data_IF_342513262398
#
_entry.id   IF_342513262398
#
_cell.length_a   1.000
_cell.length_b   1.000
_cell.length_c   1.000
_cell.angle_alpha   90.00
_cell.angle_beta   90.00
_cell.angle_gamma   90.00
#
_symmetry.space_group_name_H-M   'P 1'
#
loop_
_entity.id
_entity.type
_entity.pdbx_description
1 polymer ?
#
# COMPACT_ATOMS: atom_id res chain seq x y z
N UNK A 1 -29.35 11.68 -37.55
CA UNK A 1 -29.55 10.57 -36.58
C UNK A 1 -31.02 10.73 -36.13
N UNK A 2 -32.45 9.85 -36.44
CA UNK A 2 -33.40 9.88 -35.57
C UNK A 2 -33.85 10.05 -34.38
N UNK A 3 -34.82 10.89 -33.77
CA UNK A 3 -35.15 11.35 -32.66
C UNK A 3 -35.50 10.11 -31.92
N UNK A 4 -36.00 9.51 -32.38
CA UNK A 4 -35.72 7.91 -31.33
C UNK A 4 -34.72 7.46 -30.87
N UNK A 5 -33.62 7.51 -31.84
CA UNK A 5 -31.98 7.21 -31.39
C UNK A 5 -31.86 7.82 -30.48
N UNK A 6 -32.00 9.47 -30.45
CA UNK A 6 -31.27 10.14 -29.45
C UNK A 6 -31.85 9.92 -27.88
N UNK A 7 -33.45 9.71 -27.70
CA UNK A 7 -34.07 9.19 -26.99
C UNK A 7 -33.82 7.71 -26.27
N UNK A 8 -32.82 6.97 -26.41
CA UNK A 8 -32.68 5.34 -26.88
C UNK A 8 -30.85 6.12 -25.74
N UNK A 9 -30.44 6.72 -26.50
CA UNK A 9 -29.08 6.81 -25.84
C UNK A 9 -29.18 7.65 -24.65
N UNK A 10 -29.84 8.84 -24.75
CA UNK A 10 -29.81 9.82 -23.56
C UNK A 10 -30.27 8.28 -22.20
N UNK A 11 -31.42 7.61 -22.55
CA UNK A 11 -31.42 6.90 -21.19
C UNK A 11 -30.75 5.62 -21.09
N UNK A 12 -29.84 5.45 -22.22
CA UNK A 12 -28.75 4.35 -21.87
C UNK A 12 -27.51 5.00 -21.20
N UNK A 13 -27.26 6.23 -21.53
CA UNK A 13 -26.21 7.06 -20.54
C UNK A 13 -26.61 7.58 -19.53
N UNK A 14 -27.97 7.34 -19.16
CA UNK A 14 -28.13 8.16 -17.66
C UNK A 14 -28.40 6.64 -16.49
N UNK A 15 -28.68 5.31 -17.39
CA UNK A 15 -28.71 4.24 -16.48
C UNK A 15 -27.21 3.92 -16.24
N UNK A 16 -26.50 3.61 -17.37
CA UNK A 16 -24.43 3.06 -17.06
C UNK A 16 -24.33 4.11 -16.50
N UNK A 17 -24.34 5.80 -16.49
CA UNK A 17 -23.83 6.72 -14.96
C UNK A 17 -24.20 6.77 -13.67
N UNK A 18 -25.52 6.66 -13.50
CA UNK A 18 -25.58 6.39 -12.49
C UNK A 18 -25.00 4.70 -12.06
N UNK A 19 -24.82 3.64 -12.78
CA UNK A 19 -24.97 2.23 -11.79
C UNK A 19 -23.30 2.32 -11.57
N UNK A 20 -22.65 2.71 -13.09
CA UNK A 20 -21.07 3.19 -12.88
C UNK A 20 -20.34 3.69 -11.37
N UNK A 21 -21.21 5.00 -11.81
CA UNK A 21 -20.75 6.04 -10.46
C UNK A 21 -21.28 5.66 -9.23
N UNK A 22 -22.33 4.71 -8.74
CA UNK A 22 -22.35 3.97 -8.03
C UNK A 22 -21.02 2.82 -7.39
N UNK A 23 -21.16 1.91 -8.46
CA UNK A 23 -19.98 0.61 -7.91
C UNK A 23 -19.03 1.25 -7.96
N UNK A 24 -18.68 2.50 -8.55
CA UNK A 24 -16.76 2.62 -8.55
C UNK A 24 -16.74 3.55 -7.01
N UNK A 25 -18.10 4.32 -6.47
CA UNK A 25 -17.63 5.70 -6.11
C UNK A 25 -16.63 5.20 -4.62
N UNK A 26 -16.98 4.02 -3.92
CA UNK A 26 -16.00 3.34 -2.59
C UNK A 26 -14.59 3.33 -3.18
N UNK A 27 -14.40 2.46 -4.41
CA UNK A 27 -12.76 2.44 -5.16
C UNK A 27 -12.04 3.61 -5.12
N UNK A 28 -12.96 4.72 -5.54
CA UNK A 28 -12.68 6.30 -6.34
C UNK A 28 -11.99 7.00 -4.84
N UNK A 29 -13.07 6.68 -3.53
CA UNK A 29 -12.71 7.28 -2.75
C UNK A 29 -11.75 6.70 -1.73
N UNK A 30 -11.53 5.05 -1.87
CA UNK A 30 -10.01 4.83 -1.59
C UNK A 30 -8.70 5.65 -1.92
N UNK A 31 -8.88 5.59 -3.21
CA UNK A 31 -7.30 5.90 -4.73
C UNK A 31 -7.61 7.45 -4.08
N UNK A 32 -8.11 7.98 -3.73
CA UNK A 32 -8.37 9.43 -3.57
C UNK A 32 -7.50 9.78 -2.33
N UNK A 33 -8.32 8.82 -1.34
CA UNK A 33 -7.98 9.21 -0.08
C UNK A 33 -6.13 8.82 0.27
N UNK A 34 -5.78 7.83 -0.30
CA UNK A 34 -4.61 7.40 -0.54
C UNK A 34 -3.64 8.00 -1.15
N UNK A 35 -4.59 8.65 -2.42
CA UNK A 35 -3.20 9.21 -3.42
C UNK A 35 -2.95 10.31 -2.46
N UNK A 36 -4.53 11.24 -1.64
CA UNK A 36 -4.14 12.62 -0.97
C UNK A 36 -2.74 12.43 0.01
N UNK A 37 -3.30 11.13 0.75
CA UNK A 37 -1.81 10.58 1.50
C UNK A 37 -0.25 10.72 1.32
N UNK A 38 -0.31 10.51 0.02
CA UNK A 38 0.94 9.71 -0.45
C UNK A 38 1.47 11.10 -1.26
N UNK A 39 0.55 11.82 -1.66
CA UNK A 39 0.82 13.42 -2.03
C UNK A 39 1.28 14.09 -1.44
N UNK A 40 0.90 13.92 -0.18
CA UNK A 40 0.58 15.17 1.60
C UNK A 40 0.78 14.10 2.93
N UNK A 41 2.07 13.57 2.30
CA UNK A 41 2.05 12.47 3.77
C UNK A 41 2.47 13.31 5.28
N UNK A 42 3.39 14.42 5.09
CA UNK A 42 3.84 15.56 5.98
C UNK A 42 2.74 15.83 6.40
N UNK A 43 1.76 16.62 5.60
CA UNK A 43 0.68 16.97 6.49
C UNK A 43 -0.57 15.91 7.43
N UNK A 44 -0.33 15.28 6.41
CA UNK A 44 -1.49 13.68 7.28
C UNK A 44 -0.70 13.50 8.57
N UNK A 45 0.53 12.79 8.54
CA UNK A 45 1.34 12.67 9.49
C UNK A 45 1.08 13.94 10.66
N UNK A 46 1.19 15.03 10.41
CA UNK A 46 1.06 16.10 11.62
C UNK A 46 -0.25 16.33 12.54
N UNK A 47 -0.75 15.62 11.57
CA UNK A 47 -2.84 15.45 12.18
C UNK A 47 -2.76 14.34 12.75
N UNK A 48 -1.85 13.27 12.18
CA UNK A 48 -2.41 11.58 12.95
C UNK A 48 -0.87 11.08 13.42
N UNK A 49 -1.53 10.77 14.57
CA UNK A 49 0.51 9.95 15.17
C UNK A 49 1.00 9.20 13.96
N UNK A 50 1.62 9.23 13.14
CA UNK A 50 2.73 8.91 12.92
C UNK A 50 3.81 8.07 13.72
N UNK A 51 4.26 6.80 13.55
CA UNK A 51 4.81 6.27 14.01
C UNK A 51 6.15 6.47 13.16
N UNK A 52 6.83 7.36 13.83
CA UNK A 52 8.25 7.72 12.91
C UNK A 52 9.11 6.58 12.97
N UNK A 53 9.71 6.20 12.40
CA UNK A 53 11.05 4.92 11.94
C UNK A 53 11.73 5.22 13.04
N UNK A 54 11.49 4.76 14.36
CA UNK A 54 12.03 5.45 15.63
C UNK A 54 13.98 4.59 15.86
N UNK A 55 14.01 4.44 14.43
CA UNK A 55 15.30 3.91 14.09
C UNK A 55 15.43 2.59 14.47
N UNK A 56 16.44 1.71 14.62
CA UNK A 56 16.51 0.13 15.09
C UNK A 56 16.95 0.06 16.22
N UNK A 57 15.43 0.21 17.25
CA UNK A 57 15.42 0.06 18.60
C UNK A 57 16.27 -1.16 19.33
N UNK A 58 17.42 -1.60 18.98
CA UNK A 58 18.25 -2.65 20.21
C UNK A 58 18.10 -2.34 21.60
N UNK A 59 18.04 -2.58 22.45
CA UNK A 59 18.53 -2.62 23.51
C UNK A 59 20.08 -2.75 24.12
N UNK A 60 20.89 -1.95 25.37
CA UNK A 60 21.99 -2.05 25.41
C UNK A 60 22.60 -3.40 25.38
N UNK A 61 23.64 -3.47 24.84
CA UNK A 61 25.05 -4.51 25.12
C UNK A 61 24.58 -5.27 25.95
N UNK A 62 24.22 -6.84 26.15
CA UNK A 62 24.44 -7.18 27.27
C UNK A 62 25.14 -8.40 27.23
N UNK A 63 25.61 -8.81 28.51
CA UNK A 63 26.92 -9.51 28.73
C UNK A 63 27.04 -10.82 28.00
N UNK A 64 26.08 -11.62 27.74
CA UNK A 64 25.53 -12.65 26.90
C UNK A 64 25.16 -13.01 25.79
N UNK A 65 25.20 -11.76 24.99
CA UNK A 65 24.86 -11.80 23.52
C UNK A 65 25.31 -12.55 22.19
N UNK A 66 23.99 -13.20 21.72
CA UNK A 66 24.39 -13.97 21.15
C UNK A 66 25.84 -13.86 19.66
N UNK A 67 26.71 -14.48 19.90
CA UNK A 67 28.03 -13.92 18.65
C UNK A 67 27.62 -14.90 17.79
N UNK A 68 26.85 -15.66 17.72
CA UNK A 68 27.25 -17.20 16.66
C UNK A 68 25.80 -16.78 15.83
N UNK A 69 25.98 -17.11 14.56
CA UNK A 69 25.37 -17.47 13.21
C UNK A 69 23.69 -18.81 13.74
N UNK A 70 24.66 -19.57 14.92
CA UNK A 70 23.35 -20.57 14.72
C UNK A 70 21.95 -20.14 15.50
N UNK A 71 22.34 -18.70 16.45
CA UNK A 71 20.93 -18.37 16.79
C UNK A 71 20.39 -17.74 15.41
N UNK A 72 20.99 -16.89 14.70
CA UNK A 72 20.52 -16.25 13.89
C UNK A 72 19.40 -17.31 12.98
N UNK A 73 19.76 -18.47 12.65
CA UNK A 73 19.55 -19.87 11.81
C UNK A 73 18.11 -20.39 12.92
N UNK A 74 18.28 -20.54 14.13
CA UNK A 74 17.05 -20.95 14.74
C UNK A 74 16.02 -20.01 14.65
N UNK A 75 16.37 -18.31 15.15
CA UNK A 75 15.99 -17.68 14.90
C UNK A 75 14.74 -17.48 13.48
N UNK A 76 15.60 -17.37 12.23
CA UNK A 76 14.75 -17.60 11.13
C UNK A 76 13.89 -19.03 10.85
N UNK A 77 14.60 -20.14 11.02
CA UNK A 77 13.55 -21.06 11.25
C UNK A 77 12.39 -21.02 12.27
N UNK A 78 11.98 -20.40 13.20
CA UNK A 78 10.69 -20.12 13.90
C UNK A 78 10.23 -19.37 13.32
N UNK A 79 10.89 -17.80 12.36
CA UNK A 79 10.63 -16.74 12.38
C UNK A 79 9.73 -17.12 10.53
N UNK A 80 10.20 -17.47 10.09
CA UNK A 80 10.41 -17.90 8.43
C UNK A 80 10.12 -18.68 8.21
N UNK A 81 10.01 -19.84 8.94
CA UNK A 81 10.36 -21.17 8.38
C UNK A 81 11.35 -21.36 7.19
N UNK A 82 11.64 -22.85 6.97
CA UNK A 82 12.57 -23.08 6.30
C UNK A 82 12.42 -22.46 4.53
N UNK A 83 12.77 -21.08 4.28
CA UNK A 83 12.38 -20.46 3.11
C UNK A 83 14.22 -20.06 2.82
N UNK A 84 14.59 -20.19 1.38
CA UNK A 84 15.71 -19.72 1.02
C UNK A 84 16.43 -18.32 1.33
N UNK A 85 17.35 -18.74 1.70
CA UNK A 85 18.41 -17.40 2.03
C UNK A 85 19.05 -16.59 1.19
N UNK A 86 18.52 -15.53 0.47
CA UNK A 86 19.43 -14.94 -0.29
C UNK A 86 20.85 -14.26 0.21
N UNK A 87 21.40 -13.46 1.49
CA UNK A 87 22.65 -13.17 1.74
C UNK A 87 22.44 -12.91 3.02
N UNK A 88 23.30 -13.44 3.36
CA UNK A 88 23.65 -13.04 5.22
C UNK A 88 24.79 -11.65 5.32
N UNK A 89 24.34 -10.76 5.41
CA UNK A 89 25.35 -9.68 6.35
C UNK A 89 25.32 -9.35 7.35
N UNK A 90 26.77 -8.64 7.83
CA UNK A 90 27.11 -8.07 8.70
C UNK A 90 26.59 -6.34 8.44
N UNK A 91 25.64 -5.86 8.90
CA UNK A 91 25.71 -4.43 8.45
C UNK A 91 25.14 -3.73 10.14
N UNK A 92 25.96 -2.32 10.03
CA UNK A 92 25.48 -1.53 11.26
C UNK A 92 24.01 -0.97 11.21
N UNK A 93 23.52 -1.45 12.28
CA UNK A 93 21.86 -1.03 12.94
C UNK A 93 21.99 0.21 14.22
N UNK A 94 22.08 1.19 13.81
CA UNK A 94 22.22 2.61 14.56
C UNK A 94 23.49 2.15 15.60
N UNK A 95 24.65 2.30 15.52
CA UNK A 95 26.09 2.25 16.41
C UNK A 95 25.79 0.34 16.46
N UNK A 96 25.13 -0.48 16.25
CA UNK A 96 25.43 -2.07 16.61
C UNK A 96 24.95 -3.15 15.74
N UNK A 97 26.61 -3.89 16.26
CA UNK A 97 26.41 -4.81 15.09
C UNK A 97 25.60 -6.00 14.73
N UNK A 98 25.12 -5.53 13.44
CA UNK A 98 24.31 -6.63 13.23
C UNK A 98 24.22 -7.95 12.35
N UNK A 99 23.70 -9.62 12.30
CA UNK A 99 23.61 -10.18 11.28
C UNK A 99 22.13 -9.84 11.18
N UNK A 100 22.39 -9.48 9.82
CA UNK A 100 21.06 -9.04 8.80
C UNK A 100 20.71 -10.64 7.93
N UNK A 101 19.40 -11.00 7.61
CA UNK A 101 19.39 -11.97 6.90
C UNK A 101 18.33 -11.86 6.24
N UNK A 102 18.56 -11.59 4.40
CA UNK A 102 17.21 -11.20 3.33
C UNK A 102 16.61 -12.33 2.78
N UNK A 103 15.27 -12.38 2.32
CA UNK A 103 14.27 -13.40 1.70
C UNK A 103 15.22 -13.24 0.15
N UNK A 104 14.92 -14.59 -0.61
CA UNK A 104 15.39 -14.59 -1.47
C UNK A 104 13.91 -13.76 -2.99
N UNK A 105 12.88 -13.95 -2.20
CA UNK A 105 11.66 -13.42 -3.12
C UNK A 105 11.20 -12.01 -2.98
N UNK A 106 11.80 -11.74 -1.64
CA UNK A 106 11.72 -10.26 -1.13
C UNK A 106 12.40 -9.64 -0.35
N UNK A 107 13.60 -8.91 -1.13
CA UNK A 107 14.67 -7.76 -0.04
C UNK A 107 14.04 -6.86 0.26
N UNK A 108 13.02 -6.94 0.69
CA UNK A 108 12.37 -6.05 1.84
C UNK A 108 11.89 -6.52 2.95
N UNK A 109 12.17 -8.13 2.80
CA UNK A 109 11.37 -9.21 4.25
C UNK A 109 13.16 -9.82 4.47
N UNK A 110 13.28 -8.82 5.89
CA UNK A 110 14.64 -8.88 6.38
C UNK A 110 14.67 -9.14 8.08
N UNK A 111 15.80 -10.11 8.88
CA UNK A 111 15.58 -10.21 9.87
C UNK A 111 17.06 -9.82 10.70
N UNK A 112 16.91 -8.73 11.03
CA UNK A 112 18.11 -8.65 11.90
C UNK A 112 18.35 -8.71 13.51
N UNK A 113 19.59 -9.51 13.67
CA UNK A 113 19.79 -9.98 15.07
C UNK A 113 21.05 -9.09 15.69
N UNK A 114 20.73 -8.62 16.86
CA UNK A 114 21.72 -7.54 17.73
C UNK A 114 23.01 -8.58 17.94
N UNK A 115 24.40 -8.31 17.60
CA UNK A 115 24.82 -9.28 17.95
C UNK A 115 25.22 -9.79 19.73
N UNK A 116 25.03 -8.32 20.12
CA UNK A 116 25.53 -7.58 21.30
C UNK A 116 24.42 -7.91 22.08
N UNK A 117 22.90 -7.90 22.28
CA UNK A 117 22.15 -7.77 22.54
C UNK A 117 21.05 -9.23 22.54
N UNK A 118 21.27 -9.24 21.45
CA UNK A 118 20.24 -10.78 21.09
C UNK A 118 19.02 -10.70 20.92
N UNK A 119 18.88 -8.89 20.97
CA UNK A 119 17.15 -8.21 20.20
C UNK A 119 16.99 -8.37 18.61
N UNK A 120 16.44 -8.76 18.38
CA UNK A 120 15.94 -8.97 16.91
C UNK A 120 14.91 -8.25 16.45
N UNK A 121 14.95 -7.42 14.68
CA UNK A 121 13.58 -6.71 14.15
C UNK A 121 13.29 -7.94 13.04
N UNK A 122 12.18 -7.99 12.89
CA UNK A 122 11.53 -8.60 12.18
C UNK A 122 11.01 -7.22 10.57
N UNK A 123 11.84 -7.64 9.47
CA UNK A 123 10.69 -6.35 8.74
C UNK A 123 9.99 -6.92 7.94
N UNK A 124 9.15 -6.63 7.67
CA UNK A 124 8.86 -6.92 6.12
C UNK A 124 8.08 -5.87 5.23
N UNK A 125 7.34 -5.76 3.94
CA UNK A 125 6.75 -4.50 3.19
C UNK A 125 6.21 -3.75 3.88
N UNK A 126 5.33 -4.36 5.10
CA UNK A 126 4.05 -3.53 5.83
C UNK A 126 4.56 -2.92 7.28
N UNK A 127 5.32 -3.45 8.11
CA UNK A 127 5.55 -3.57 9.26
C UNK A 127 7.03 -3.93 9.29
N UNK A 128 7.67 -3.00 10.38
CA UNK A 128 8.53 -3.64 11.66
C UNK A 128 8.55 -4.21 12.78
N UNK A 129 9.18 -5.15 13.75
CA UNK A 129 8.74 -5.82 14.26
C UNK A 129 10.09 -5.78 15.56
N UNK A 130 10.12 -4.81 16.44
CA UNK A 130 11.51 -5.30 17.27
C UNK A 130 10.90 -6.05 18.69
N UNK A 131 11.66 -6.98 18.82
CA UNK A 131 11.33 -8.03 20.00
C UNK A 131 12.97 -8.34 20.78
N UNK A 132 12.53 -8.26 21.65
CA UNK A 132 14.21 -8.36 22.93
C UNK A 132 14.41 -10.02 22.89
N UNK A 133 15.46 -10.02 23.45
CA UNK A 133 15.89 -11.94 23.83
C UNK A 133 15.26 -12.49 23.58
N UNK A 134 14.26 -12.12 25.19
CA UNK A 134 13.15 -13.17 25.33
C UNK A 134 11.81 -12.97 24.59
N UNK A 135 11.55 -12.77 23.54
CA UNK A 135 10.53 -12.47 22.45
C UNK A 135 9.35 -11.40 23.08
N UNK A 136 9.20 -10.51 24.03
CA UNK A 136 8.64 -9.72 24.80
C UNK A 136 9.41 -8.90 23.68
N UNK A 137 7.61 -7.75 23.67
CA UNK A 137 7.57 -6.33 22.17
C UNK A 137 8.45 -5.76 22.54
N UNK A 138 9.92 -5.23 22.01
CA UNK A 138 9.76 -3.50 22.04
C UNK A 138 9.24 -2.69 21.28
N UNK A 139 8.92 -2.88 19.82
CA UNK A 139 8.42 -2.02 19.29
C UNK A 139 7.92 -2.55 17.75
N UNK A 140 6.94 -2.07 17.41
CA UNK A 140 5.77 -2.40 16.30
C UNK A 140 5.72 -0.95 15.50
N UNK A 141 5.88 -1.11 14.38
CA UNK A 141 5.86 -0.04 13.05
C UNK A 141 4.99 -0.47 12.03
N UNK A 142 4.22 -0.15 11.79
CA UNK A 142 3.39 0.02 10.06
C UNK A 142 3.94 1.01 9.65
N UNK A 143 4.60 0.52 8.07
CA UNK A 143 4.73 1.62 7.01
C UNK A 143 3.62 1.49 6.12
N UNK A 144 3.10 2.86 6.84
CA UNK A 144 1.93 3.55 6.11
C UNK A 144 1.89 3.57 4.50
N UNK A 145 3.06 4.17 4.21
CA UNK A 145 3.47 4.72 2.51
C UNK A 145 3.42 3.26 1.90
N UNK A 146 4.33 2.14 2.32
CA UNK A 146 4.21 1.65 1.80
C UNK A 146 2.98 0.62 1.59
N UNK A 147 2.33 0.36 2.40
CA UNK A 147 0.76 -0.52 2.54
C UNK A 147 -0.48 0.39 0.94
N UNK A 148 -0.34 1.66 2.11
CA UNK A 148 -1.23 3.03 1.11
C UNK A 148 -0.50 3.06 -0.68
N UNK A 149 0.72 3.20 -0.70
CA UNK A 149 0.88 3.23 -1.95
C UNK A 149 0.44 1.65 -3.28
N UNK A 150 0.60 0.37 -2.36
CA UNK A 150 0.21 -0.91 -2.75
C UNK A 150 -1.46 -0.53 -2.99
N UNK A 151 -2.13 -0.19 -2.38
CA UNK A 151 -3.45 -0.03 -1.99
C UNK A 151 -3.58 1.15 -3.04
N UNK A 152 -3.26 2.24 -3.21
CA UNK A 152 -3.39 3.01 -4.26
C UNK A 152 -2.77 2.62 -5.86
N UNK A 153 -2.45 1.67 -6.17
CA UNK A 153 -1.37 1.27 -7.29
C UNK A 153 -2.32 0.25 -7.36
N UNK A 154 -3.28 -0.55 -7.08
CA UNK A 154 -3.52 -2.05 -7.43
C UNK A 154 -2.26 -2.90 -7.13
N UNK A 155 -1.54 -2.96 -6.85
CA UNK A 155 -0.52 -4.10 -6.71
C UNK A 155 -0.48 -4.78 -4.94
N UNK A 156 -2.17 -5.06 -4.70
CA UNK A 156 -2.05 -5.88 -3.52
C UNK A 156 -2.09 -7.06 -3.96
N UNK A 157 -1.73 -8.07 -3.20
CA UNK A 157 -1.36 -9.34 -3.51
C UNK A 157 -0.70 -9.89 -4.52
N UNK A 158 0.00 -9.21 -5.02
CA UNK A 158 1.51 -9.46 -5.83
C UNK A 158 0.55 -8.65 -7.39
N UNK A 159 -0.27 -8.31 -7.37
CA UNK A 159 -0.55 -7.85 -8.78
C UNK A 159 -2.35 -8.63 -8.96
N UNK A 160 -2.90 -9.24 -8.20
CA UNK A 160 -3.63 -9.94 -8.50
C UNK A 160 -4.95 -9.44 -8.41
N UNK A 161 -5.34 -8.28 -8.02
CA UNK A 161 -6.01 -7.79 -8.26
C UNK A 161 -5.76 -6.14 -9.32
N UNK A 162 -4.58 -5.88 -9.77
CA UNK A 162 -4.27 -4.94 -10.96
C UNK A 162 -5.90 -4.52 -12.02
N UNK A 163 -6.47 -5.79 -12.37
CA UNK A 163 -7.50 -6.14 -13.47
C UNK A 163 -8.45 -4.92 -12.45
N UNK A 164 -8.77 -4.93 -11.26
CA UNK A 164 -9.80 -4.19 -10.93
C UNK A 164 -10.08 -2.86 -11.23
N UNK A 165 -8.66 -2.11 -11.07
CA UNK A 165 -8.00 -0.67 -11.78
C UNK A 165 -8.17 -0.22 -12.69
N UNK A 166 -8.16 -1.28 -13.60
CA UNK A 166 -8.03 -1.29 -15.23
C UNK A 166 -9.59 -1.06 -15.74
N UNK A 167 -10.70 -2.00 -14.76
CA UNK A 167 -11.48 -1.65 -14.62
C UNK A 167 -11.99 -0.42 -14.70
N UNK A 168 -11.95 0.00 -13.21
CA UNK A 168 -12.46 1.20 -12.97
C UNK A 168 -11.77 2.63 -13.50
N UNK A 169 -10.58 2.42 -13.83
CA UNK A 169 -10.03 3.48 -15.01
C UNK A 169 -11.00 3.36 -16.12
N UNK A 170 -11.41 2.50 -17.13
CA UNK A 170 -12.50 2.30 -18.02
C UNK A 170 -13.79 2.53 -17.57
N UNK A 171 -14.13 2.06 -16.33
CA UNK A 171 -15.64 3.03 -15.28
C UNK A 171 -15.78 4.41 -16.05
N UNK A 172 -14.33 5.30 -15.35
CA UNK A 172 -14.05 6.43 -15.00
C UNK A 172 -14.52 7.34 -16.69
N UNK A 173 -13.35 6.15 -17.20
CA UNK A 173 -13.80 7.28 -18.62
C UNK A 173 -14.86 7.48 -19.49
N UNK A 174 -15.99 5.98 -19.07
CA UNK A 174 -16.76 5.87 -19.48
C UNK A 174 -18.10 7.01 -18.76
N UNK A 175 -17.62 7.25 -17.01
CA UNK A 175 -18.63 7.92 -16.45
C UNK A 175 -18.69 9.68 -16.85
N UNK A 176 -17.33 10.08 -17.38
CA UNK A 176 -16.80 11.10 -18.05
C UNK A 176 -17.74 11.56 -19.60
N UNK A 177 -17.76 10.49 -20.30
CA UNK A 177 -18.28 9.97 -21.50
C UNK A 177 -19.90 10.66 -21.57
N UNK A 178 -20.39 9.71 -21.22
CA UNK A 178 -21.68 9.80 -20.44
C UNK A 178 -22.06 10.87 -19.68
N UNK A 179 -21.50 11.62 -18.96
CA UNK A 179 -21.56 12.92 -17.94
C UNK A 179 -21.86 13.79 -19.26
N UNK A 180 -20.59 14.02 -20.20
CA UNK A 180 -20.36 14.96 -21.43
C UNK A 180 -21.78 14.79 -22.00
N UNK A 181 -21.96 13.77 -22.82
CA UNK A 181 -23.49 13.39 -23.36
C UNK A 181 -24.88 13.98 -22.36
N UNK A 182 -25.09 13.93 -21.47
CA UNK A 182 -25.71 14.15 -20.94
C UNK A 182 -26.09 15.29 -20.24
N UNK A 183 -24.91 16.08 -20.28
CA UNK A 183 -24.62 17.52 -20.01
C UNK A 183 -25.06 18.41 -21.62
N UNK A 184 -24.67 17.90 -22.73
CA UNK A 184 -24.21 18.43 -24.07
C UNK A 184 -25.83 18.69 -24.70
N UNK A 185 -26.59 17.08 -24.11
CA UNK A 185 -27.56 17.03 -25.07
C UNK A 185 -29.08 17.96 -24.77
N UNK A 186 -29.27 18.48 -23.62
CA UNK A 186 -30.13 19.03 -23.29
C UNK A 186 -29.58 20.80 -23.55
N UNK A 187 -28.54 20.69 -23.43
CA UNK A 187 -27.98 22.18 -23.98
C UNK A 187 -28.29 22.25 -25.21
N UNK A 188 -27.45 22.05 -25.92
CA UNK A 188 -28.15 22.10 -27.88
C UNK A 188 -29.51 22.52 -27.81
N UNK A 189 -30.11 21.21 -27.20
CA UNK A 189 -31.31 21.79 -27.69
C UNK A 189 -32.23 22.56 -27.65
N UNK A 190 -32.01 23.41 -26.20
CA UNK A 190 -31.87 24.81 -25.72
C UNK A 190 -31.83 25.79 -27.03
N UNK A 191 -30.26 25.43 -27.23
CA UNK A 191 -30.20 26.73 -28.20
C UNK A 191 -30.97 26.60 -29.47
N UNK A 192 -31.55 25.39 -30.06
CA UNK A 192 -32.14 25.31 -31.21
C UNK A 192 -33.52 25.83 -31.14
N UNK A 193 -33.97 25.63 -29.79
CA UNK A 193 -35.44 26.12 -29.78
C UNK A 193 -35.22 27.60 -29.57
N UNK A 194 -34.52 28.83 -29.20
CA UNK A 194 -33.95 29.91 -29.63
C UNK A 194 -34.09 30.46 -31.04
N UNK A 195 -33.54 29.37 -32.29
CA UNK A 195 -33.20 29.51 -33.57
C UNK A 195 -34.39 29.24 -34.29
N UNK A 196 -35.25 28.61 -33.47
CA UNK A 196 -36.59 28.46 -34.72
C UNK A 196 -37.66 29.43 -33.87
#
# INVERSE_FOLDING_TARGET
MTRSKTKKLIRLSRSVHRWLGLVSLPLVMIIGITGYYLNHSTLVSSILPYSEDRGDMFMSPHPDGPREMAHLLVLMSTVWGRVPVHSIRTVDCDGFECLTVSQVDDSRRRISLGVESGDYIVRSRYLKVSRARDGSLISFTIYWDSLLDRLHTGDVARGKYRVLWDALCLALILLSLTGMVLWLAPTLRRERRKQE
#
